data_IF_977834132480
#
_entry.id   IF_977834132480
#
_cell.length_a   1.000
_cell.length_b   1.000
_cell.length_c   1.000
_cell.angle_alpha   90.00
_cell.angle_beta   90.00
_cell.angle_gamma   90.00
#
_symmetry.space_group_name_H-M   'P 1'
#
loop_
_entity.id
_entity.type
_entity.pdbx_description
1 polymer ?
#
# COMPACT_ATOMS: atom_id res chain seq x y z
N UNK A 1 1.40 -13.15 -5.00
CA UNK A 1 -0.06 -13.72 -5.39
C UNK A 1 -1.44 -13.06 -4.25
N UNK A 2 -2.53 -13.24 -4.61
CA UNK A 2 -3.34 -13.02 -3.47
C UNK A 2 -3.41 -13.64 -2.59
N UNK A 3 -4.12 -13.64 -1.31
CA UNK A 3 -4.10 -14.26 -0.49
C UNK A 3 -5.53 -15.36 -0.58
N UNK A 4 -6.29 -14.54 -1.28
CA UNK A 4 -8.17 -15.32 -1.81
C UNK A 4 -7.77 -16.28 -3.07
N UNK A 5 -6.86 -16.22 -3.87
CA UNK A 5 -6.90 -17.06 -5.15
C UNK A 5 -5.54 -16.90 -5.44
N UNK A 6 -4.92 -18.46 -5.29
CA UNK A 6 -3.23 -18.64 -5.68
C UNK A 6 -3.22 -18.37 -6.98
N UNK A 7 -4.04 -18.22 -7.94
CA UNK A 7 -4.38 -18.10 -9.44
C UNK A 7 -4.25 -16.78 -9.95
N UNK A 8 -3.96 -15.85 -8.76
CA UNK A 8 -4.42 -14.52 -8.68
C UNK A 8 -2.83 -13.96 -8.46
N UNK A 9 -1.97 -12.76 -9.56
CA UNK A 9 -0.88 -13.07 -9.42
C UNK A 9 -0.73 -11.44 -10.07
N UNK A 10 -0.06 -10.83 -9.47
CA UNK A 10 0.52 -9.04 -9.85
C UNK A 10 1.69 -9.22 -9.75
N UNK A 11 2.35 -8.31 -10.68
CA UNK A 11 3.65 -8.44 -11.06
C UNK A 11 3.72 -6.86 -11.23
N UNK A 12 5.22 -6.25 -10.91
CA UNK A 12 5.44 -4.86 -10.84
C UNK A 12 6.86 -4.31 -11.41
N UNK A 13 6.97 -3.36 -12.26
CA UNK A 13 8.25 -2.86 -12.85
C UNK A 13 9.01 -1.74 -12.11
N UNK A 14 10.10 -1.75 -12.73
CA UNK A 14 11.16 -0.77 -12.46
C UNK A 14 10.97 0.44 -13.70
N UNK A 15 10.04 0.07 -14.88
CA UNK A 15 9.79 0.87 -15.98
C UNK A 15 7.98 1.16 -15.70
N UNK A 16 7.34 0.84 -14.58
CA UNK A 16 6.06 1.42 -14.50
C UNK A 16 4.72 0.47 -15.02
N UNK A 17 5.09 -0.75 -15.18
CA UNK A 17 4.22 -1.78 -16.07
C UNK A 17 4.22 -2.22 -14.82
N UNK A 18 2.46 -2.63 -14.92
CA UNK A 18 1.70 -3.64 -14.25
C UNK A 18 1.22 -4.25 -14.62
N UNK A 19 1.02 -5.91 -14.48
CA UNK A 19 0.67 -7.07 -14.66
C UNK A 19 -0.33 -7.88 -13.82
N UNK A 20 -1.59 -8.58 -14.28
CA UNK A 20 -2.02 -9.86 -13.63
C UNK A 20 -2.09 -10.95 -14.39
N UNK A 21 -2.29 -11.66 -13.82
CA UNK A 21 -2.81 -13.20 -13.89
C UNK A 21 -3.90 -13.92 -13.13
N UNK A 22 -4.62 -14.50 -13.80
CA UNK A 22 -5.91 -15.02 -12.65
C UNK A 22 -5.63 -16.48 -13.15
N UNK A 23 -5.05 -17.34 -13.95
CA UNK A 23 -5.03 -18.32 -14.22
C UNK A 23 -3.41 -19.11 -13.87
N UNK A 24 -2.77 -18.41 -13.22
CA UNK A 24 -1.92 -19.01 -12.46
C UNK A 24 -0.18 -19.00 -13.57
N UNK A 25 -0.74 -18.01 -14.13
CA UNK A 25 0.31 -17.23 -15.06
C UNK A 25 0.16 -18.24 -16.06
N UNK A 26 -0.50 -18.57 -16.98
CA UNK A 26 -0.38 -19.03 -18.05
C UNK A 26 -0.65 -17.65 -19.05
N UNK A 27 -1.79 -16.80 -18.58
CA UNK A 27 -1.53 -15.38 -19.48
C UNK A 27 -1.90 -13.98 -18.46
N UNK A 28 -1.30 -12.94 -19.07
CA UNK A 28 -1.16 -12.16 -18.50
C UNK A 28 -1.82 -11.10 -18.89
N UNK A 29 -2.38 -9.99 -18.23
CA UNK A 29 -2.76 -9.26 -18.51
C UNK A 29 -2.22 -7.23 -18.04
N UNK A 30 -1.61 -6.65 -18.99
CA UNK A 30 -1.16 -5.32 -18.82
C UNK A 30 -2.25 -4.28 -18.22
N UNK A 31 -2.41 -3.96 -17.21
CA UNK A 31 -3.00 -3.14 -16.24
C UNK A 31 -2.43 -1.75 -15.20
N UNK A 32 -1.58 -1.43 -16.29
CA UNK A 32 -1.13 -0.29 -15.79
C UNK A 32 -1.78 0.95 -15.39
N UNK A 33 -1.81 1.70 -14.32
CA UNK A 33 -2.88 3.05 -14.18
C UNK A 33 -2.88 3.85 -15.00
N UNK A 34 -3.05 4.23 -15.47
CA UNK A 34 -3.23 5.52 -16.30
C UNK A 34 -2.90 7.00 -16.21
N UNK A 35 -2.73 7.10 -14.85
CA UNK A 35 -2.21 8.29 -14.50
C UNK A 35 -0.87 8.39 -13.36
N UNK A 36 -0.57 6.97 -14.22
CA UNK A 36 0.88 6.73 -13.21
C UNK A 36 1.64 7.19 -14.19
N UNK A 37 2.86 8.03 -14.33
CA UNK A 37 3.97 8.25 -15.47
C UNK A 37 5.22 8.05 -15.36
N UNK A 38 5.20 7.01 -16.36
CA UNK A 38 5.93 6.41 -17.17
C UNK A 38 7.57 6.50 -16.51
N UNK A 39 8.30 5.46 -16.17
CA UNK A 39 9.62 5.08 -15.53
C UNK A 39 8.92 5.50 -14.09
N UNK A 40 7.74 5.29 -13.74
CA UNK A 40 7.66 5.15 -12.11
C UNK A 40 7.85 3.98 -11.84
N UNK A 41 9.01 3.63 -10.95
CA UNK A 41 9.24 2.02 -10.18
C UNK A 41 7.83 1.62 -9.52
N UNK A 42 7.28 0.74 -9.59
CA UNK A 42 6.22 0.02 -8.85
C UNK A 42 7.27 -0.33 -7.31
N UNK A 43 6.75 0.11 -6.47
CA UNK A 43 7.42 -0.31 -4.93
C UNK A 43 7.12 -1.34 -4.23
N UNK A 44 5.19 -1.14 -4.32
CA UNK A 44 4.50 -2.19 -3.74
C UNK A 44 3.16 -2.49 -4.51
N UNK A 45 2.59 -4.28 -4.32
CA UNK A 45 1.40 -4.18 -4.83
C UNK A 45 1.12 -5.22 -3.51
N UNK A 46 -0.20 -4.96 -3.03
CA UNK A 46 -0.83 -5.45 -2.03
C UNK A 46 -2.02 -6.10 -2.31
N UNK A 47 -2.14 -7.47 -3.09
CA UNK A 47 -3.86 -8.07 -3.51
C UNK A 47 -4.46 -8.14 -2.55
N UNK A 48 -5.86 -7.48 -2.08
CA UNK A 48 -6.35 -7.57 -1.05
C UNK A 48 -6.88 -8.53 -0.01
N UNK A 49 -7.24 -9.21 1.14
CA UNK A 49 -6.99 -9.62 1.98
C UNK A 49 -8.44 -10.30 2.07
N UNK A 50 -9.80 -9.49 2.03
CA UNK A 50 -10.90 -9.70 1.54
C UNK A 50 -11.87 -9.39 0.87
N UNK A 51 -11.24 -9.27 -0.31
CA UNK A 51 -12.51 -8.62 -1.75
C UNK A 51 -11.24 -9.36 -2.84
N UNK A 52 -11.65 -9.95 -3.91
CA UNK A 52 -11.20 -10.94 -5.05
C UNK A 52 -10.67 -9.60 -5.95
N UNK A 53 -10.08 -9.54 -6.89
CA UNK A 53 -10.12 -8.60 -7.63
C UNK A 53 -9.46 -7.39 -7.17
N UNK A 54 -9.29 -7.06 -5.54
CA UNK A 54 -9.23 -5.87 -5.03
C UNK A 54 -7.61 -5.78 -4.84
N UNK A 55 -6.56 -4.97 -4.97
CA UNK A 55 -5.42 -4.24 -5.07
C UNK A 55 -5.30 -3.20 -4.65
N UNK A 56 -3.97 -2.81 -4.02
CA UNK A 56 -3.71 -1.88 -3.27
C UNK A 56 -1.94 -1.31 -4.10
N UNK A 57 -1.68 -0.46 -5.14
CA UNK A 57 -0.34 -0.21 -5.34
C UNK A 57 0.08 1.34 -4.92
N UNK A 58 1.82 1.19 -4.82
CA UNK A 58 2.73 2.38 -4.61
C UNK A 58 3.69 2.35 -5.99
N UNK A 59 3.95 3.51 -5.98
CA UNK A 59 4.52 3.54 -6.61
C UNK A 59 5.87 4.77 -6.25
N UNK A 60 7.07 5.33 -6.63
CA UNK A 60 7.67 6.13 -7.15
C UNK A 60 8.86 6.42 -8.09
N UNK A 61 8.95 7.86 -8.07
CA UNK A 61 9.45 8.14 -9.05
C UNK A 61 10.65 9.68 -8.28
N UNK A 62 11.23 9.24 -7.06
CA UNK A 62 11.94 10.18 -6.85
C UNK A 62 13.00 10.56 -7.10
N UNK A 63 13.85 9.21 -7.91
CA UNK A 63 14.90 9.25 -8.61
C UNK A 63 15.10 10.38 -9.55
N UNK A 64 13.60 10.65 -10.08
CA UNK A 64 14.05 11.74 -11.07
C UNK A 64 12.88 12.77 -10.66
N UNK A 65 13.71 13.38 -9.77
CA UNK A 65 13.39 14.37 -8.56
C UNK A 65 11.52 14.95 -8.79
N UNK A 66 11.08 13.80 -8.55
CA UNK A 66 9.44 13.27 -8.07
C UNK A 66 9.04 12.94 -7.26
N UNK A 67 8.94 13.49 -6.39
CA UNK A 67 8.57 13.48 -4.38
C UNK A 67 6.96 13.26 -4.46
N UNK A 68 6.34 13.01 -5.43
CA UNK A 68 4.85 13.32 -5.11
C UNK A 68 4.37 11.44 -4.90
N UNK A 69 3.45 11.17 -3.71
CA UNK A 69 2.82 9.93 -3.62
C UNK A 69 2.28 9.70 -4.90
N UNK A 70 2.39 8.17 -5.27
CA UNK A 70 1.26 7.20 -5.77
C UNK A 70 1.16 5.94 -5.32
N UNK A 71 -0.26 6.56 -4.57
CA UNK A 71 -0.90 5.21 -4.40
C UNK A 71 -2.01 5.48 -5.10
N UNK A 72 -2.41 3.87 -5.21
CA UNK A 72 -3.58 3.58 -6.37
C UNK A 72 -4.10 2.63 -5.21
N UNK A 73 -6.47 1.91 -5.39
CA UNK A 73 -6.73 1.14 -5.44
C UNK A 73 -7.39 0.87 -6.88
N UNK A 74 -7.43 -0.65 -7.04
CA UNK A 74 -8.45 -1.15 -7.77
C UNK A 74 -9.11 -2.11 -7.23
N UNK A 75 -10.81 -2.57 -7.54
CA UNK A 75 -11.66 -3.53 -7.42
C UNK A 75 -11.53 -4.36 -8.59
N UNK A 76 -11.20 -4.46 -9.57
CA UNK A 76 -11.87 -5.09 -10.81
C UNK A 76 -10.39 -6.02 -11.29
N UNK A 77 -9.68 -6.46 -10.97
CA UNK A 77 -8.10 -6.94 -11.14
C UNK A 77 -7.77 -5.97 -12.07
N UNK A 78 -7.62 -4.65 -11.47
CA UNK A 78 -6.62 -3.06 -12.32
C UNK A 78 -7.17 -2.99 -13.61
N UNK A 79 -8.44 -3.32 -13.92
CA UNK A 79 -9.16 -2.98 -15.27
C UNK A 79 -9.10 -1.01 -15.00
N UNK A 80 -9.66 -0.97 -13.73
CA UNK A 80 -9.23 0.36 -13.38
C UNK A 80 -8.67 0.53 -11.55
N UNK A 81 -8.20 1.92 -12.12
CA UNK A 81 -7.87 2.11 -10.74
C UNK A 81 -7.62 4.08 -10.22
N UNK A 82 -8.03 4.37 -8.98
CA UNK A 82 -8.49 5.39 -8.28
C UNK A 82 -7.14 5.49 -7.00
N UNK A 83 -6.81 6.97 -8.08
CA UNK A 83 -5.71 7.36 -6.50
C UNK A 83 -6.11 7.50 -5.36
N UNK A 84 -5.70 6.66 -4.53
CA UNK A 84 -5.94 7.01 -2.98
C UNK A 84 -4.77 7.90 -1.90
N UNK A 85 -4.83 9.46 -2.35
CA UNK A 85 -3.83 10.54 -1.43
C UNK A 85 -4.05 11.46 -1.11
N UNK A 86 -5.07 11.48 -0.54
CA UNK A 86 -6.01 12.43 0.06
C UNK A 86 -5.62 12.29 1.38
N UNK A 87 -5.08 13.58 2.09
CA UNK A 87 -4.34 13.46 3.18
C UNK A 87 -3.25 13.74 3.57
N UNK A 88 -2.46 12.56 2.08
CA UNK A 88 -0.58 13.00 2.18
C UNK A 88 -0.17 14.36 1.61
N UNK A 89 0.64 14.77 2.13
CA UNK A 89 1.54 15.88 1.94
C UNK A 89 2.08 15.72 0.16
N UNK A 90 2.41 16.61 -0.71
CA UNK A 90 2.74 16.45 -1.53
C UNK A 90 4.14 15.50 -1.91
N UNK A 91 4.69 15.58 -0.95
CA UNK A 91 6.28 15.81 -1.01
C UNK A 91 6.79 13.95 -0.14
N UNK A 92 5.70 13.30 -0.17
CA UNK A 92 5.39 12.18 0.48
C UNK A 92 5.29 10.80 -0.27
N UNK A 93 6.54 10.65 -1.29
CA UNK A 93 6.49 9.42 -2.06
C UNK A 93 6.42 8.29 -1.20
N UNK A 94 5.91 7.58 -1.81
CA UNK A 94 4.79 6.01 -1.54
C UNK A 94 6.33 4.58 -1.48
N UNK A 95 6.45 4.01 -0.53
CA UNK A 95 6.97 2.50 -0.86
C UNK A 95 6.33 1.36 -0.55
N UNK A 96 5.72 1.55 0.18
CA UNK A 96 5.19 0.11 0.49
C UNK A 96 3.55 0.62 1.32
N UNK A 97 2.82 -0.59 0.82
CA UNK A 97 1.31 -0.14 1.34
C UNK A 97 1.02 -1.55 1.80
N UNK A 98 0.26 -1.46 3.42
CA UNK A 98 -0.27 -2.94 3.47
C UNK A 98 -1.62 -3.35 3.89
N UNK A 99 -2.05 -3.74 3.83
CA UNK A 99 -4.13 -3.72 4.54
C UNK A 99 -4.17 -5.13 5.65
N UNK A 100 -4.86 -4.56 6.56
CA UNK A 100 -5.13 -5.24 7.93
C UNK A 100 -5.60 -6.33 7.06
N UNK A 101 -5.61 -7.79 7.55
CA UNK A 101 -6.33 -8.78 6.91
C UNK A 101 -7.25 -9.40 7.74
N UNK A 102 -7.20 -8.20 9.30
CA UNK A 102 -9.16 -8.55 9.86
C UNK A 102 -9.48 -7.33 9.61
N UNK A 103 -9.27 -6.16 8.95
CA UNK A 103 -10.21 -5.19 8.77
C UNK A 103 -9.89 -4.30 7.36
N UNK A 104 -10.25 -4.58 6.31
CA UNK A 104 -10.38 -4.12 5.34
C UNK A 104 -10.36 -2.78 5.49
N UNK A 105 -10.58 -1.77 6.06
CA UNK A 105 -10.85 -0.71 5.95
C UNK A 105 -9.53 -0.18 6.51
N UNK A 106 -8.74 -0.33 7.33
CA UNK A 106 -7.72 -0.25 7.41
C UNK A 106 -6.26 -0.39 6.93
N UNK A 107 -5.51 0.54 6.47
CA UNK A 107 -4.26 0.29 5.32
C UNK A 107 -3.41 1.31 6.25
N UNK A 108 -2.11 0.72 5.61
CA UNK A 108 -0.78 1.41 6.59
C UNK A 108 0.07 1.84 5.18
N UNK A 109 1.04 2.91 5.17
CA UNK A 109 1.54 3.19 3.96
C UNK A 109 3.04 3.66 4.44
N UNK A 110 4.16 3.35 3.91
CA UNK A 110 5.25 3.20 4.67
C UNK A 110 5.84 4.50 3.24
N UNK A 111 6.45 5.40 4.07
CA UNK A 111 6.68 6.67 2.98
C UNK A 111 8.41 7.05 3.34
N UNK A 112 8.42 8.35 2.10
CA UNK A 112 9.84 8.85 2.58
C UNK A 112 10.22 9.49 4.03
N UNK A 113 9.12 9.90 4.87
CA UNK A 113 9.69 10.04 5.98
C UNK A 113 8.74 9.81 7.37
N UNK A 114 7.55 8.89 6.98
CA UNK A 114 7.07 8.34 7.89
C UNK A 114 5.79 7.13 7.82
N UNK A 115 5.14 6.66 8.64
CA UNK A 115 4.21 5.43 8.37
C UNK A 115 3.03 6.78 8.75
N UNK A 116 2.05 6.45 7.76
CA UNK A 116 0.29 6.72 7.63
C UNK A 116 -1.17 6.01 7.79
N UNK A 117 -1.38 6.00 8.42
CA UNK A 117 -2.65 5.33 8.54
C UNK A 117 -4.17 5.83 7.88
N UNK A 118 -5.25 4.51 7.03
CA UNK A 118 -6.39 5.05 6.46
C UNK A 118 -7.48 4.34 7.20
N UNK A 119 -8.31 4.86 7.93
CA UNK A 119 -9.47 3.98 8.49
C UNK A 119 -11.26 3.93 7.86
N UNK A 120 -10.81 4.13 6.25
CA UNK A 120 -11.81 4.07 5.32
C UNK A 120 -11.36 3.25 4.12
N UNK A 121 -10.55 2.75 3.77
CA UNK A 121 -9.61 1.88 2.91
C UNK A 121 -9.35 2.63 1.44
N UNK A 122 -8.55 3.59 2.21
CA UNK A 122 -7.87 4.92 1.44
C UNK A 122 -8.30 6.03 1.32
N UNK A 123 -9.44 6.16 1.64
CA UNK A 123 -10.22 7.72 1.30
C UNK A 123 -9.58 8.62 1.99
N UNK A 124 -9.31 8.51 3.24
CA UNK A 124 -8.11 9.67 3.72
C UNK A 124 -6.84 9.11 4.83
N UNK A 125 -5.83 9.95 4.44
CA UNK A 125 -4.76 8.96 5.24
C UNK A 125 -4.49 10.43 6.37
N UNK A 126 -3.78 9.58 7.65
CA UNK A 126 -3.83 10.28 8.92
C UNK A 126 -2.34 10.18 9.12
N UNK A 127 -1.32 11.03 9.37
CA UNK A 127 0.32 10.15 10.27
C UNK A 127 0.17 9.63 11.57
N UNK A 128 0.74 8.58 11.37
CA UNK A 128 0.90 7.25 12.38
C UNK A 128 2.10 8.00 12.80
N UNK A 129 2.90 8.76 13.16
CA UNK A 129 4.00 9.32 13.30
C UNK A 129 4.16 9.44 14.68
N UNK A 130 3.53 8.76 15.89
CA UNK A 130 4.09 8.48 16.89
C UNK A 130 4.96 9.28 17.85
N UNK A 131 6.25 8.11 17.69
CA UNK A 131 7.77 8.50 18.37
C UNK A 131 8.59 8.24 17.08
N UNK A 132 8.25 7.58 16.18
CA UNK A 132 8.94 7.09 14.98
C UNK A 132 9.65 8.50 14.14
N UNK A 133 10.85 8.58 14.67
CA UNK A 133 11.79 9.69 13.84
C UNK A 133 11.48 9.61 12.57
N UNK A 134 11.85 10.75 11.58
CA UNK A 134 11.50 11.33 10.33
C UNK A 134 12.54 10.31 9.51
N UNK A 135 12.04 9.39 9.01
CA UNK A 135 13.11 8.22 8.34
C UNK A 135 12.22 7.64 7.13
N UNK A 136 12.82 7.11 6.12
CA UNK A 136 12.25 6.23 4.96
C UNK A 136 11.87 5.14 5.90
N UNK A 137 10.42 4.54 5.43
CA UNK A 137 10.23 3.26 5.60
C UNK A 137 9.45 2.30 4.59
N UNK A 138 10.28 1.69 4.24
CA UNK A 138 10.91 0.69 3.06
C UNK A 138 9.79 -0.30 3.13
N UNK A 139 9.42 -1.05 4.47
CA UNK A 139 8.76 -2.26 4.46
C UNK A 139 7.66 -2.17 5.57
N UNK A 140 6.45 -2.92 5.43
CA UNK A 140 5.63 -2.79 6.71
C UNK A 140 4.98 -3.90 6.49
N UNK A 141 4.96 -5.07 7.43
CA UNK A 141 4.66 -5.94 8.09
C UNK A 141 3.66 -5.95 9.28
N UNK A 142 2.08 -6.26 9.21
CA UNK A 142 1.03 -6.56 9.91
C UNK A 142 1.04 -8.20 10.12
N UNK A 143 1.44 -8.29 11.89
CA UNK A 143 1.78 -9.45 12.28
C UNK A 143 -0.03 -9.29 13.07
N UNK A 144 -0.90 -10.45 12.46
CA UNK A 144 -1.93 -10.45 12.59
C UNK A 144 -2.04 -11.46 13.69
N UNK A 145 -1.14 -12.60 14.28
CA UNK A 145 -1.22 -12.94 15.46
C UNK A 145 -0.92 -12.37 16.89
N UNK A 146 -0.14 -11.60 16.79
CA UNK A 146 -0.05 -10.48 17.73
C UNK A 146 -1.04 -9.35 17.76
N UNK A 147 -1.09 -8.76 16.36
CA UNK A 147 -1.85 -7.85 16.57
C UNK A 147 -0.57 -6.70 16.34
N UNK A 148 0.09 -6.72 15.62
CA UNK A 148 1.07 -5.54 15.79
C UNK A 148 1.96 -5.45 14.11
N UNK A 149 1.56 -3.80 13.99
CA UNK A 149 2.89 -3.58 12.59
C UNK A 149 4.35 -3.26 13.41
N UNK A 150 5.04 -3.73 12.12
CA UNK A 150 6.21 -3.76 12.21
C UNK A 150 6.55 -3.27 10.96
N UNK A 151 7.33 -1.64 10.96
CA UNK A 151 8.59 -1.16 10.13
C UNK A 151 9.74 -1.00 9.68
N UNK A 152 9.84 -1.71 8.65
CA UNK A 152 11.37 -1.72 8.22
C UNK A 152 11.93 -0.24 7.97
N UNK A 153 12.97 0.68 8.47
CA UNK A 153 13.27 1.75 8.21
C UNK A 153 14.40 2.07 7.85
N UNK A 154 14.68 2.46 7.15
CA UNK A 154 16.11 2.95 6.05
C UNK A 154 17.49 3.41 7.13
N UNK A 155 18.26 2.41 8.01
CA UNK A 155 19.51 2.84 9.01
C UNK A 155 18.96 3.35 10.59
N UNK A 156 17.45 2.97 10.48
CA UNK A 156 17.08 2.96 12.00
C UNK A 156 16.42 1.91 12.39
N UNK A 157 16.63 0.62 12.02
CA UNK A 157 15.90 -0.82 13.16
C UNK A 157 14.79 -0.92 12.37
N UNK A 158 14.36 -2.10 12.91
CA UNK A 158 12.32 -1.91 13.10
C UNK A 158 12.62 -1.18 13.99
N UNK A 159 10.75 -0.88 14.28
CA UNK A 159 9.91 -0.56 15.07
C UNK A 159 8.70 -1.01 14.69
N UNK A 160 8.09 -1.03 15.85
CA UNK A 160 6.82 -2.32 16.52
C UNK A 160 5.70 -1.46 16.74
N UNK A 161 4.65 -1.14 16.12
CA UNK A 161 3.59 -0.37 17.31
C UNK A 161 2.77 -1.88 17.09
N UNK A 162 2.79 -2.00 19.08
CA UNK A 162 1.89 -2.87 19.48
C UNK A 162 0.38 -2.77 19.65
N UNK A 163 -0.50 -4.25 18.98
CA UNK A 163 -2.01 -3.81 19.26
C UNK A 163 -3.09 -2.87 18.40
N UNK A 164 -2.84 -3.30 17.38
CA UNK A 164 -3.66 -2.53 16.30
C UNK A 164 -5.21 -2.62 16.81
N UNK A 165 -5.70 -3.03 17.82
CA UNK A 165 -7.16 -3.19 17.89
C UNK A 165 -7.44 -2.05 18.39
N UNK A 166 -6.89 -0.86 18.47
CA UNK A 166 -7.17 0.45 18.48
C UNK A 166 -7.80 1.30 17.33
N UNK A 167 -6.43 0.68 16.42
CA UNK A 167 -6.84 1.29 15.04
C UNK A 167 -8.01 0.75 14.38
N UNK A 168 -8.20 -0.47 14.40
CA UNK A 168 -9.32 -1.65 13.98
C UNK A 168 -10.31 -1.09 14.55
N UNK A 169 -10.77 -0.47 16.07
CA UNK A 169 -11.62 0.25 16.22
C UNK A 169 -12.03 1.62 15.73
N UNK A 170 -11.37 2.00 15.30
CA UNK A 170 -11.16 3.89 15.04
C UNK A 170 -11.88 3.47 13.00
N UNK A 171 -11.62 2.42 12.61
CA UNK A 171 -12.56 2.01 11.50
C UNK A 171 -13.90 2.21 11.45
N UNK A 172 -14.75 1.76 12.79
CA UNK A 172 -16.02 1.19 13.08
C UNK A 172 -16.75 2.59 13.56
N UNK A 173 -15.96 3.65 13.54
CA UNK A 173 -16.83 5.02 14.57
C UNK A 173 -17.04 5.31 13.45
N UNK A 174 -18.47 5.91 13.16
CA UNK A 174 -18.96 7.03 12.32
C UNK A 174 -18.39 8.05 12.43
N UNK A 175 -18.34 8.51 10.95
CA UNK A 175 -17.19 9.98 10.66
C UNK A 175 -18.44 11.02 10.28
#
# INVERSE_FOLDING_TARGET
PSPLDGNVIWAGSADGLVHVTADGGKSWKLVTPKGLPGWAQISSIEPSHVAKGSAYLTASRYMWDDFHPYVFETTDYGAHWTPITTGLPADQYAFVVRQDPNDARLLFLGTKNSVYASYDGGLFWHPLALNLPKVQVRDLAVNVRQGDLVAATHGRSFWILDNLALLEQMTRQPT
#
